data_IF_597699512399
#
_entry.id   IF_597699512399
#
_cell.length_a   1.000
_cell.length_b   1.000
_cell.length_c   1.000
_cell.angle_alpha   90.00
_cell.angle_beta   90.00
_cell.angle_gamma   90.00
#
_symmetry.space_group_name_H-M   'P 1'
#
loop_
_entity.id
_entity.type
_entity.pdbx_description
1 polymer ?
#
# COMPACT_ATOMS: atom_id res chain seq x y z
N UNK A 1 -7.48 20.00 64.69
CA UNK A 1 -6.10 19.37 64.26
C UNK A 1 -6.54 17.81 64.43
N UNK A 2 -6.39 17.43 63.17
CA UNK A 2 -5.92 17.36 61.91
C UNK A 2 -7.35 16.79 61.27
N UNK A 3 -7.28 17.76 59.91
CA UNK A 3 -8.07 17.32 58.69
C UNK A 3 -7.01 15.97 57.98
N UNK A 4 -6.95 14.90 58.21
CA UNK A 4 -6.49 14.07 57.38
C UNK A 4 -7.14 14.16 56.02
N UNK A 5 -5.71 14.93 55.11
CA UNK A 5 -5.68 14.57 53.89
C UNK A 5 -5.61 13.49 52.96
N UNK A 6 -6.90 13.09 52.59
CA UNK A 6 -6.90 12.05 51.34
C UNK A 6 -5.95 12.77 49.93
N UNK A 7 -4.69 11.96 50.06
CA UNK A 7 -4.00 12.22 48.88
C UNK A 7 -4.62 11.11 47.66
N UNK A 8 -5.66 12.01 46.78
CA UNK A 8 -6.17 12.12 45.52
C UNK A 8 -4.53 11.40 44.85
N UNK A 9 -4.14 10.19 44.34
CA UNK A 9 -2.90 9.53 43.73
C UNK A 9 -4.25 9.75 42.12
N UNK A 10 -3.83 10.89 41.42
CA UNK A 10 -4.12 10.81 40.13
C UNK A 10 -3.51 9.43 39.06
N UNK A 11 -4.07 8.73 39.17
CA UNK A 11 -3.19 7.99 37.83
C UNK A 11 -3.57 8.12 36.41
N UNK A 12 -2.54 8.94 35.91
CA UNK A 12 -2.31 9.31 34.71
C UNK A 12 -2.76 8.21 33.72
N UNK A 13 -3.81 8.60 33.18
CA UNK A 13 -4.33 7.22 32.27
C UNK A 13 -3.08 7.19 31.07
N UNK A 14 -1.67 7.05 30.80
CA UNK A 14 -1.47 7.12 29.57
C UNK A 14 -1.74 5.72 29.00
N UNK A 15 -3.05 6.47 27.86
CA UNK A 15 -3.08 5.63 26.89
C UNK A 15 -1.81 4.85 26.09
N UNK A 16 -1.64 3.70 26.03
CA UNK A 16 -0.65 2.95 25.29
C UNK A 16 -1.16 3.34 23.84
N UNK A 17 -0.91 4.01 23.36
CA UNK A 17 -0.81 4.60 21.98
C UNK A 17 -0.20 2.98 21.24
N UNK A 18 -1.38 1.96 20.96
CA UNK A 18 -0.66 0.69 20.21
C UNK A 18 0.18 1.17 18.97
N UNK A 19 1.28 0.78 18.80
CA UNK A 19 2.44 1.44 17.90
C UNK A 19 2.11 0.07 16.36
N UNK A 20 2.70 0.52 15.54
CA UNK A 20 2.49 -0.39 14.24
C UNK A 20 3.66 -0.57 13.99
N UNK A 21 4.49 -1.80 14.16
CA UNK A 21 5.98 -2.27 14.43
C UNK A 21 6.37 -1.72 15.62
N UNK A 22 6.26 -1.77 16.98
CA UNK A 22 6.22 -1.66 18.53
C UNK A 22 8.02 -1.00 18.29
N UNK A 23 8.28 -0.04 19.28
CA UNK A 23 9.44 0.57 19.18
C UNK A 23 9.87 0.98 17.85
N UNK A 24 9.41 0.65 17.13
CA UNK A 24 9.34 1.28 15.18
C UNK A 24 9.49 2.99 15.12
N UNK A 25 10.08 2.92 14.03
CA UNK A 25 10.09 4.66 13.72
C UNK A 25 8.87 4.72 12.47
N UNK A 26 8.20 5.90 12.99
CA UNK A 26 7.26 6.51 11.97
C UNK A 26 7.23 7.22 11.00
N UNK A 27 6.85 6.86 9.73
CA UNK A 27 7.16 6.46 8.13
C UNK A 27 5.79 7.87 7.76
N UNK A 28 6.55 8.82 6.85
CA UNK A 28 5.81 9.41 6.59
C UNK A 28 4.82 8.90 5.31
N UNK A 29 3.44 8.54 5.27
CA UNK A 29 2.60 7.42 4.81
C UNK A 29 2.90 7.96 3.10
N UNK A 30 2.45 9.93 2.93
CA UNK A 30 2.55 9.82 1.77
C UNK A 30 3.67 9.86 0.53
N UNK A 31 4.68 9.03 1.48
CA UNK A 31 6.02 9.32 0.91
C UNK A 31 6.12 7.74 0.35
N UNK A 32 4.86 6.63 0.75
CA UNK A 32 4.74 5.21 0.48
C UNK A 32 3.47 4.94 0.28
N UNK A 33 2.75 5.97 -0.90
CA UNK A 33 1.55 5.46 -1.28
C UNK A 33 1.38 4.75 -1.76
N UNK A 34 1.78 3.56 -2.20
CA UNK A 34 1.97 2.23 -2.35
C UNK A 34 1.55 1.23 -1.21
N UNK A 35 1.83 2.03 -0.23
CA UNK A 35 1.50 0.71 0.77
C UNK A 35 -0.17 1.31 1.62
N UNK A 36 -0.49 -0.19 1.61
CA UNK A 36 -2.31 0.19 2.10
C UNK A 36 -2.40 -0.54 3.15
N UNK A 37 -3.54 0.23 4.09
CA UNK A 37 -4.54 -0.60 5.39
C UNK A 37 -5.28 -1.65 4.65
N UNK A 38 -5.62 -2.59 4.77
CA UNK A 38 -6.69 -3.85 4.59
C UNK A 38 -7.44 -3.21 6.00
N UNK A 39 -9.02 -3.04 6.02
CA UNK A 39 -9.65 -2.59 6.99
C UNK A 39 -10.93 -2.86 7.10
N UNK A 40 -11.89 -2.78 7.84
CA UNK A 40 -13.27 -3.34 7.91
C UNK A 40 -13.60 -2.58 8.67
N UNK A 41 -15.52 -1.93 8.20
CA UNK A 41 -16.00 -0.76 8.71
C UNK A 41 -16.73 -0.55 10.35
N UNK A 42 -16.72 -2.43 10.47
CA UNK A 42 -17.28 -2.85 11.74
C UNK A 42 -16.62 -2.98 12.98
N UNK A 43 -15.32 -2.97 12.78
CA UNK A 43 -13.99 -3.83 13.29
C UNK A 43 -12.74 -2.44 13.14
N UNK A 44 -12.64 -2.31 13.82
CA UNK A 44 -10.96 -1.04 13.64
C UNK A 44 -10.12 -1.87 13.66
N UNK A 45 -10.28 -3.05 14.74
CA UNK A 45 -9.36 -3.78 15.16
C UNK A 45 -9.09 -5.01 14.20
N UNK A 46 -9.87 -4.80 13.30
CA UNK A 46 -9.06 -6.08 12.43
C UNK A 46 -8.33 -5.15 10.99
N UNK A 47 -7.35 -5.41 10.77
CA UNK A 47 -6.47 -5.09 9.95
C UNK A 47 -5.11 -6.19 9.43
N UNK A 48 -4.79 -5.70 8.02
CA UNK A 48 -3.63 -6.10 7.47
C UNK A 48 -3.15 -5.36 6.67
N UNK A 49 -1.31 -5.48 6.76
CA UNK A 49 -0.82 -4.66 5.83
C UNK A 49 -0.96 -4.71 4.01
N UNK A 50 -0.85 -4.61 3.01
CA UNK A 50 -1.19 -4.55 1.74
C UNK A 50 0.41 -3.59 1.54
N UNK A 51 0.68 -4.07 0.00
CA UNK A 51 1.57 -3.08 -0.71
C UNK A 51 0.64 -3.22 -2.44
N UNK A 52 0.61 -2.17 -2.84
CA UNK A 52 -0.05 -1.63 -4.26
C UNK A 52 0.73 -1.96 -5.14
N UNK A 53 0.27 -3.36 -5.93
CA UNK A 53 1.47 -3.02 -7.54
C UNK A 53 0.44 -3.58 -8.48
N UNK A 54 0.61 -3.33 -10.15
CA UNK A 54 0.65 -3.31 -11.17
C UNK A 54 -1.10 -2.50 -10.99
N UNK A 55 -1.05 -1.38 -10.83
CA UNK A 55 -1.63 -0.39 -10.82
C UNK A 55 -3.35 -0.79 -9.60
N UNK A 56 -3.66 -1.88 -9.91
CA UNK A 56 -5.23 -2.14 -8.86
C UNK A 56 -4.61 -3.45 -8.49
N UNK A 57 -3.73 -3.98 -7.99
CA UNK A 57 -3.69 -5.25 -7.31
C UNK A 57 -2.74 -5.26 -5.90
N UNK A 58 -3.53 -5.81 -4.93
CA UNK A 58 -2.79 -5.64 -3.59
C UNK A 58 -2.25 -6.23 -3.46
N UNK A 59 -1.02 -6.36 -2.73
CA UNK A 59 0.01 -7.89 -2.56
C UNK A 59 0.11 -7.88 -1.24
N UNK A 60 -0.56 -8.85 -0.68
CA UNK A 60 -0.67 -8.96 1.02
C UNK A 60 -0.36 -10.70 1.40
N UNK A 61 -0.47 -11.32 2.60
CA UNK A 61 -0.69 -12.34 3.05
C UNK A 61 -1.92 -12.69 2.97
N UNK A 62 -1.44 -14.07 2.16
CA UNK A 62 -3.28 -15.02 1.94
C UNK A 62 -3.95 -15.80 3.49
N UNK A 63 -3.44 -15.71 4.74
CA UNK A 63 -4.05 -15.66 5.92
C UNK A 63 -4.96 -14.20 6.23
N UNK A 64 -4.51 -13.05 5.45
CA UNK A 64 -5.49 -12.03 5.38
C UNK A 64 -6.73 -12.19 4.74
N UNK A 65 -6.30 -13.12 3.98
CA UNK A 65 -7.80 -13.31 3.01
C UNK A 65 -8.30 -14.41 3.24
N UNK A 66 -8.17 -15.20 4.38
CA UNK A 66 -9.35 -16.34 4.29
C UNK A 66 -8.87 -16.09 5.87
N UNK A 67 -10.06 -16.78 6.35
CA UNK A 67 -10.28 -16.41 8.27
C UNK A 67 -10.84 -17.93 8.58
N UNK A 68 -9.95 -18.84 9.62
CA UNK A 68 -10.13 -19.97 10.38
C UNK A 68 -11.63 -20.71 10.89
N UNK A 69 -12.24 -21.05 10.34
CA UNK A 69 -13.44 -21.70 11.23
C UNK A 69 -13.11 -22.89 11.48
N UNK A 70 -13.58 -23.38 12.44
CA UNK A 70 -13.09 -25.03 13.06
C UNK A 70 -14.31 -26.27 12.63
N UNK A 71 -14.69 -25.63 11.88
CA UNK A 71 -15.70 -26.15 10.86
C UNK A 71 -15.01 -26.55 9.19
N UNK A 72 -13.84 -26.25 9.13
CA UNK A 72 -13.29 -26.44 8.02
C UNK A 72 -13.82 -25.55 6.73
N UNK A 73 -14.97 -24.67 6.68
CA UNK A 73 -14.93 -23.51 5.65
C UNK A 73 -14.21 -22.61 5.61
N UNK A 74 -13.71 -22.74 4.85
CA UNK A 74 -12.80 -20.93 4.34
C UNK A 74 -13.68 -20.17 4.25
N UNK A 75 -13.76 -19.09 5.15
CA UNK A 75 -14.38 -18.09 4.85
C UNK A 75 -13.69 -16.76 4.86
N UNK A 76 -14.11 -15.94 3.99
CA UNK A 76 -12.90 -14.63 3.05
C UNK A 76 -13.11 -13.81 4.70
N UNK A 77 -11.60 -13.37 5.23
CA UNK A 77 -11.14 -12.75 6.02
C UNK A 77 -12.13 -11.33 6.44
N UNK A 78 -12.86 -11.23 7.04
CA UNK A 78 -13.28 -9.47 7.15
C UNK A 78 -12.77 -8.36 6.63
N UNK A 79 -12.26 -8.31 5.65
CA UNK A 79 -12.00 -6.86 5.05
C UNK A 79 -12.91 -6.32 4.26
N UNK A 80 -13.34 -5.01 4.26
CA UNK A 80 -14.33 -4.66 3.08
C UNK A 80 -13.65 -3.63 2.02
N UNK A 81 -12.50 -2.78 3.01
CA UNK A 81 -12.35 -1.50 1.87
C UNK A 81 -10.52 -1.84 2.43
N UNK A 82 -10.07 -0.96 1.80
CA UNK A 82 -7.79 -0.79 1.63
C UNK A 82 -8.67 0.74 2.06
N UNK A 83 -7.67 1.56 2.99
CA UNK A 83 -7.13 3.08 3.28
C UNK A 83 -6.03 2.98 2.38
N UNK A 84 -5.65 4.27 1.96
CA UNK A 84 -4.88 4.75 1.16
C UNK A 84 -4.09 5.57 1.59
N UNK A 85 -3.06 6.23 1.59
CA UNK A 85 -2.18 7.72 1.57
C UNK A 85 -2.91 8.85 1.99
N UNK A 86 -3.72 8.84 0.81
CA UNK A 86 -4.60 9.99 0.44
C UNK A 86 -5.56 10.07 1.15
N UNK A 87 -6.17 9.43 2.33
CA UNK A 87 -6.72 8.97 3.22
C UNK A 87 -8.54 8.63 2.08
N UNK A 88 -8.21 7.81 1.38
CA UNK A 88 -9.06 7.36 0.36
C UNK A 88 -9.40 5.74 1.05
N UNK A 89 -10.84 5.70 0.58
CA UNK A 89 -11.22 4.39 1.13
C UNK A 89 -11.55 3.77 -0.23
N UNK A 90 -10.60 2.47 -0.42
CA UNK A 90 -11.38 1.88 -1.56
C UNK A 90 -12.02 0.54 -1.30
N UNK A 91 -13.49 0.14 -1.60
CA UNK A 91 -13.91 -1.04 -1.47
C UNK A 91 -13.19 -2.41 -2.33
N UNK A 92 -13.03 -3.31 -1.14
CA UNK A 92 -12.69 -4.37 -1.83
C UNK A 92 -13.76 -5.57 -2.03
N UNK A 93 -13.94 -6.27 -3.44
CA UNK A 93 -14.26 -7.55 -3.63
C UNK A 93 -14.09 -8.77 -2.54
N UNK A 94 -14.81 -9.14 -1.25
CA UNK A 94 -14.22 -10.71 -1.00
C UNK A 94 -13.91 -11.80 -1.57
N UNK A 95 -15.15 -11.83 -2.80
CA UNK A 95 -14.88 -12.87 -3.93
C UNK A 95 -13.98 -12.89 -4.62
N UNK A 96 -12.94 -11.88 -4.91
CA UNK A 96 -11.91 -11.69 -6.33
C UNK A 96 -10.78 -12.42 -5.37
N UNK A 97 -10.79 -12.78 -3.91
CA UNK A 97 -9.27 -12.50 -3.70
C UNK A 97 -8.59 -13.76 -3.88
N UNK A 98 -7.49 -13.73 -4.08
CA UNK A 98 -6.46 -15.12 -4.37
C UNK A 98 -5.34 -15.05 -3.54
N UNK A 99 -5.43 -16.71 -3.17
CA UNK A 99 -4.86 -17.25 -2.81
C UNK A 99 -3.36 -17.80 -3.55
N UNK A 100 -2.32 -17.99 -3.14
CA UNK A 100 -1.33 -19.20 -3.62
C UNK A 100 -1.96 -20.75 -4.23
N UNK A 101 -1.70 -21.40 -5.10
CA UNK A 101 -2.40 -22.76 -4.73
C UNK A 101 -1.74 -23.84 -3.44
N UNK A 102 -0.70 -23.19 -3.03
CA UNK A 102 -0.33 -24.25 -2.10
C UNK A 102 -0.51 -23.51 -0.50
N UNK A 103 -1.31 -22.66 -0.40
CA UNK A 103 -1.30 -22.36 0.74
C UNK A 103 -2.51 -23.09 1.45
N UNK A 104 -2.46 -23.51 2.59
CA UNK A 104 -2.73 -24.07 3.91
C UNK A 104 -3.15 -23.37 4.88
N UNK A 105 -3.99 -23.00 5.70
CA UNK A 105 -3.69 -23.05 7.20
C UNK A 105 -3.34 -24.25 8.16
N UNK A 106 -2.62 -24.17 8.58
CA UNK A 106 -1.75 -24.54 9.49
C UNK A 106 -2.54 -25.35 10.88
N UNK A 107 -2.36 -26.16 11.64
CA UNK A 107 -3.15 -27.23 12.66
C UNK A 107 -3.71 -25.77 13.88
N UNK A 108 -3.19 -24.57 13.88
CA UNK A 108 -3.56 -23.58 14.37
C UNK A 108 -3.94 -22.22 13.93
N UNK A 109 -4.50 -20.85 14.80
CA UNK A 109 -5.11 -20.09 14.19
C UNK A 109 -3.89 -18.75 13.61
N UNK A 110 -2.45 -19.08 14.01
CA UNK A 110 -1.43 -18.46 13.16
C UNK A 110 -0.04 -18.76 12.74
N UNK A 111 -0.42 -20.61 11.97
CA UNK A 111 0.50 -21.03 11.48
C UNK A 111 -0.36 -21.19 10.03
N UNK A 112 0.50 -20.94 9.14
CA UNK A 112 0.09 -21.14 7.68
C UNK A 112 1.24 -22.18 6.91
N UNK A 113 0.79 -23.03 6.55
CA UNK A 113 1.76 -23.64 5.67
C UNK A 113 1.40 -23.39 4.44
N UNK A 114 3.14 -23.83 3.54
CA UNK A 114 2.89 -23.62 2.33
C UNK A 114 3.31 -21.90 1.92
N UNK A 115 2.82 -21.11 0.76
CA UNK A 115 3.23 -19.82 0.55
C UNK A 115 2.29 -18.83 0.89
N UNK A 116 2.47 -18.45 1.58
CA UNK A 116 1.94 -17.44 2.50
C UNK A 116 1.83 -16.02 1.88
N UNK A 117 1.34 -15.73 0.60
CA UNK A 117 0.83 -15.09 -0.47
C UNK A 117 -0.68 -14.64 -1.10
N UNK A 118 -1.07 -13.73 -1.12
CA UNK A 118 -2.34 -13.06 -1.68
C UNK A 118 -2.47 -11.52 -2.84
N UNK A 119 -3.04 -11.99 -3.42
CA UNK A 119 -3.89 -10.35 -4.35
C UNK A 119 -5.09 -10.13 -4.01
N UNK A 120 -5.38 -8.66 -3.48
CA UNK A 120 -6.71 -8.52 -3.63
C UNK A 120 -6.92 -7.44 -5.35
N UNK A 121 -7.47 -8.25 -6.46
CA UNK A 121 -7.83 -7.42 -7.41
C UNK A 121 -8.82 -6.36 -7.07
N UNK A 122 -8.42 -4.92 -7.40
CA UNK A 122 -9.29 -3.87 -7.29
C UNK A 122 -10.26 -3.49 -8.72
N UNK A 123 -11.04 -2.88 -8.57
CA UNK A 123 -12.24 -3.18 -9.55
C UNK A 123 -11.57 -1.48 -10.84
N UNK A 124 -10.37 -0.58 -10.17
CA UNK A 124 -10.14 0.27 -10.77
C UNK A 124 -8.64 0.50 -10.05
N UNK A 125 -7.97 0.99 -10.79
CA UNK A 125 -6.35 1.17 -10.72
C UNK A 125 -6.17 2.41 -10.02
N UNK A 126 -5.61 2.54 -8.34
CA UNK A 126 -5.34 3.38 -7.49
C UNK A 126 -4.35 4.50 -8.02
N UNK A 127 -4.47 6.03 -7.98
CA UNK A 127 -3.31 6.80 -7.71
C UNK A 127 -2.28 6.56 -6.68
N UNK A 128 -1.03 6.57 -7.61
CA UNK A 128 0.11 5.91 -6.49
C UNK A 128 1.57 6.80 -7.32
N UNK A 129 2.23 6.99 -6.57
CA UNK A 129 4.12 7.61 -6.95
C UNK A 129 5.39 6.19 -6.87
N UNK A 130 5.10 6.28 -5.72
CA UNK A 130 5.93 4.76 -5.33
C UNK A 130 5.51 3.70 -5.22
N UNK A 131 6.63 3.22 -5.60
CA UNK A 131 7.07 1.69 -6.39
C UNK A 131 7.89 0.82 -5.68
N UNK A 132 7.66 -0.03 -5.42
CA UNK A 132 9.03 -1.19 -4.85
C UNK A 132 8.89 -2.53 -6.05
N UNK A 133 10.01 -2.48 -6.54
CA UNK A 133 10.09 -3.76 -7.39
C UNK A 133 10.01 -5.11 -6.99
N UNK A 134 9.80 -5.96 -7.61
CA UNK A 134 9.63 -7.45 -6.45
C UNK A 134 11.04 -7.88 -6.92
N UNK A 135 11.89 -8.56 -6.36
CA UNK A 135 13.52 -9.21 -6.50
C UNK A 135 13.21 -10.34 -6.53
N UNK A 136 12.86 -11.01 -7.76
CA UNK A 136 12.85 -12.74 -7.86
C UNK A 136 14.24 -13.41 -7.77
N UNK A 137 15.48 -11.91 -7.64
CA UNK A 137 16.91 -12.92 -7.18
C UNK A 137 17.05 -13.54 -6.26
N UNK A 138 18.15 -14.23 -6.12
CA UNK A 138 19.12 -14.75 -4.80
C UNK A 138 19.03 -13.92 -3.99
N UNK A 139 18.94 -13.71 -2.93
CA UNK A 139 19.06 -13.51 -1.69
C UNK A 139 20.43 -13.93 -0.91
N UNK A 140 20.96 -12.68 -0.13
CA UNK A 140 22.22 -12.42 0.83
C UNK A 140 22.10 -12.65 2.44
N UNK A 141 22.87 -13.54 3.23
CA UNK A 141 22.27 -13.82 4.22
C UNK A 141 23.14 -12.35 5.26
N UNK A 142 22.14 -12.00 5.99
CA UNK A 142 22.57 -10.98 7.18
C UNK A 142 22.29 -9.45 6.18
N UNK A 143 21.76 -9.61 4.50
CA UNK A 143 21.09 -8.43 4.54
C UNK A 143 19.97 -7.44 5.06
N UNK A 144 19.96 -6.12 5.07
CA UNK A 144 19.50 -5.58 5.64
C UNK A 144 18.01 -5.47 5.27
N UNK A 145 16.96 -5.45 5.93
CA UNK A 145 15.83 -5.52 5.32
C UNK A 145 14.56 -4.57 6.65
N UNK A 146 13.57 -3.97 5.49
CA UNK A 146 12.83 -2.99 6.48
C UNK A 146 11.16 -3.49 6.13
N UNK A 147 10.60 -3.46 7.25
CA UNK A 147 9.08 -4.18 7.08
C UNK A 147 8.24 -3.16 7.79
N UNK A 148 7.39 -2.64 6.89
CA UNK A 148 6.79 -1.12 6.72
C UNK A 148 5.13 -1.59 7.06
N UNK A 149 4.70 -1.20 8.03
CA UNK A 149 2.92 -1.90 8.59
C UNK A 149 2.58 -0.93 9.16
N UNK A 150 1.13 -1.41 9.65
CA UNK A 150 0.07 -0.63 10.24
C UNK A 150 -0.43 -1.24 11.39
N UNK A 151 0.33 -2.23 12.08
CA UNK A 151 0.03 -3.01 13.13
C UNK A 151 -0.85 -2.37 14.37
N UNK A 152 -2.02 -2.74 14.92
CA UNK A 152 -2.38 -1.92 16.38
C UNK A 152 -2.42 -0.45 15.96
N UNK A 153 -2.50 0.52 15.02
CA UNK A 153 -2.57 1.76 14.59
C UNK A 153 -3.92 2.07 13.42
N UNK A 154 -4.12 3.23 14.05
CA UNK A 154 -5.58 3.30 12.76
C UNK A 154 -5.05 4.44 11.89
N UNK A 155 -3.63 4.23 10.88
CA UNK A 155 -3.40 4.45 10.02
C UNK A 155 -1.69 5.19 10.08
N UNK A 156 -1.19 4.94 11.51
CA UNK A 156 0.53 4.88 11.55
C UNK A 156 1.11 4.46 10.72
N UNK A 157 1.56 4.57 9.98
CA UNK A 157 2.44 4.14 9.02
C UNK A 157 3.91 3.88 10.11
N UNK A 158 4.27 2.69 10.23
CA UNK A 158 5.34 2.52 11.19
C UNK A 158 6.81 1.62 10.28
N UNK A 159 8.16 1.41 10.75
CA UNK A 159 8.78 0.54 10.18
C UNK A 159 9.68 0.15 11.00
N UNK A 160 10.07 -1.16 10.89
CA UNK A 160 10.99 -1.80 12.02
C UNK A 160 12.38 -2.20 10.88
N UNK A 161 13.52 -2.47 11.46
CA UNK A 161 14.84 -2.96 10.60
C UNK A 161 15.37 -3.89 11.11
N UNK A 162 15.21 -4.70 10.22
CA UNK A 162 16.19 -6.41 10.53
C UNK A 162 16.96 -6.25 9.96
N UNK A 163 17.96 -8.06 10.04
CA UNK A 163 19.10 -8.48 9.14
C UNK A 163 18.10 -10.00 8.74
N UNK A 164 18.08 -10.37 7.19
CA UNK A 164 17.61 -11.41 6.76
C UNK A 164 18.52 -12.52 7.26
N UNK A 165 17.87 -13.57 7.47
CA UNK A 165 18.22 -15.14 8.20
C UNK A 165 17.86 -16.37 7.11
N UNK A 166 18.97 -16.35 6.24
CA UNK A 166 19.13 -17.79 5.43
C UNK A 166 19.24 -18.72 6.03
N UNK A 167 18.09 -19.81 5.91
CA UNK A 167 18.55 -21.26 5.82
C UNK A 167 18.30 -21.36 7.75
N UNK A 168 17.39 -20.49 8.10
CA UNK A 168 17.04 -20.86 9.80
C UNK A 168 15.98 -21.96 9.93
N UNK A 169 15.56 -21.99 8.09
CA UNK A 169 14.44 -23.41 8.31
C UNK A 169 14.96 -24.17 6.80
N UNK A 170 15.55 -25.04 6.99
CA UNK A 170 15.84 -25.60 5.75
C UNK A 170 14.74 -26.57 4.78
N UNK A 171 13.89 -27.06 6.27
CA UNK A 171 12.93 -28.02 5.48
C UNK A 171 11.97 -27.21 4.85
N UNK A 172 11.71 -25.75 4.90
CA UNK A 172 10.33 -25.14 4.34
C UNK A 172 11.17 -24.25 3.32
N UNK A 173 11.28 -23.86 2.34
CA UNK A 173 12.58 -23.09 1.35
C UNK A 173 11.65 -21.62 0.80
N UNK A 174 10.17 -21.63 0.86
CA UNK A 174 9.11 -20.78 0.57
C UNK A 174 9.73 -19.74 2.16
N UNK A 175 10.08 -19.78 3.55
CA UNK A 175 10.06 -19.15 4.43
C UNK A 175 11.42 -18.58 4.90
N UNK A 176 11.08 -17.20 4.68
CA UNK A 176 12.10 -16.20 4.95
C UNK A 176 12.04 -16.16 6.76
N UNK A 177 13.27 -15.79 7.10
CA UNK A 177 13.64 -15.74 8.96
C UNK A 177 14.24 -14.09 8.71
N UNK A 178 14.32 -13.14 9.88
CA UNK A 178 14.67 -12.24 10.03
C UNK A 178 14.89 -11.84 11.39
N UNK A 179 16.38 -11.83 11.70
CA UNK A 179 16.46 -11.36 13.37
C UNK A 179 16.36 -9.58 13.56
N UNK A 180 15.85 -9.02 14.65
CA UNK A 180 15.76 -7.97 15.08
C UNK A 180 17.12 -7.42 15.29
N UNK A 181 16.95 -6.30 14.76
CA UNK A 181 18.40 -5.40 14.90
C UNK A 181 17.74 -4.60 16.61
N UNK A 182 17.23 -4.41 17.12
CA UNK A 182 17.39 -3.39 18.10
C UNK A 182 15.55 -3.98 18.95
N UNK A 183 15.19 -3.52 19.49
CA UNK A 183 13.63 -3.94 20.63
C UNK A 183 12.21 -3.79 19.33
N UNK A 184 12.72 -3.26 18.11
CA UNK A 184 11.95 -2.90 17.28
C UNK A 184 10.95 -3.88 17.04
N UNK A 185 10.05 -4.71 16.33
CA UNK A 185 9.34 -5.70 15.84
C UNK A 185 7.66 -5.50 15.77
N UNK A 186 7.23 -6.12 14.50
CA UNK A 186 6.31 -6.33 13.98
C UNK A 186 5.21 -6.94 14.72
N UNK A 187 3.97 -6.59 14.89
CA UNK A 187 2.35 -6.46 15.51
C UNK A 187 1.80 -7.08 14.54
N UNK A 188 0.42 -7.58 15.83
CA UNK A 188 -0.68 -8.01 14.79
C UNK A 188 -1.07 -6.82 14.10
N UNK A 189 -1.56 -7.01 12.66
CA UNK A 189 -1.90 -6.07 11.68
C UNK A 189 -0.60 -5.55 10.51
N UNK A 190 0.24 -6.24 11.23
CA UNK A 190 1.57 -6.02 10.22
C UNK A 190 1.50 -6.96 9.40
N UNK A 191 0.47 -8.18 9.13
CA UNK A 191 0.88 -9.06 8.34
C UNK A 191 0.59 -9.15 6.94
N UNK A 192 0.90 -9.47 5.82
CA UNK A 192 0.90 -8.83 4.54
C UNK A 192 1.89 -7.90 4.18
N UNK A 193 2.60 -6.80 5.11
CA UNK A 193 3.19 -5.60 4.62
C UNK A 193 4.72 -6.08 4.09
N UNK A 194 5.20 -5.76 2.87
CA UNK A 194 6.44 -6.17 2.04
C UNK A 194 7.22 -5.93 3.00
N UNK A 195 8.56 -6.92 3.19
CA UNK A 195 9.76 -7.04 3.42
C UNK A 195 10.43 -6.02 2.08
N UNK A 196 11.18 -5.40 2.51
CA UNK A 196 12.16 -4.31 1.44
C UNK A 196 13.35 -4.72 1.89
N UNK A 197 14.17 -5.06 0.71
CA UNK A 197 15.62 -4.97 0.79
C UNK A 197 16.37 -3.95 -0.43
N UNK A 198 16.88 -3.08 -0.66
CA UNK A 198 17.75 -2.32 -1.33
C UNK A 198 16.14 -1.32 -1.83
N UNK A 199 14.92 -1.14 -1.13
CA UNK A 199 14.38 -0.78 -1.68
C UNK A 199 12.98 -1.66 -2.77
N UNK A 200 13.36 -3.19 -2.66
CA UNK A 200 12.84 -4.14 -3.31
C UNK A 200 11.80 -5.21 -2.71
N UNK A 201 10.85 -5.61 -3.16
CA UNK A 201 9.90 -6.57 -2.27
C UNK A 201 10.84 -8.19 -2.61
N UNK A 202 11.34 -8.29 -1.17
CA UNK A 202 11.60 -9.76 -1.28
C UNK A 202 10.63 -10.67 -0.87
N UNK A 203 10.12 -10.54 0.15
CA UNK A 203 9.18 -11.21 1.18
C UNK A 203 7.68 -10.32 1.33
N UNK A 204 6.70 -11.25 1.76
CA UNK A 204 5.39 -11.16 2.31
C UNK A 204 5.67 -11.23 3.78
N UNK A 205 5.14 -10.23 4.66
CA UNK A 205 5.28 -10.92 6.31
C UNK A 205 3.89 -11.49 6.56
N UNK A 206 4.71 -12.68 6.92
CA UNK A 206 3.45 -13.82 7.73
C UNK A 206 2.92 -13.51 8.92
N UNK A 207 4.26 -13.21 9.81
CA UNK A 207 4.29 -13.25 11.35
C UNK A 207 5.31 -13.03 11.65
N UNK A 208 5.00 -12.87 13.12
CA UNK A 208 5.91 -12.98 14.36
C UNK A 208 5.74 -13.75 15.47
N UNK A 209 6.76 -14.38 16.29
CA UNK A 209 6.17 -15.18 17.66
C UNK A 209 7.49 -14.83 18.73
N UNK A 210 7.09 -14.51 19.89
CA UNK A 210 8.01 -14.27 20.75
C UNK A 210 8.10 -15.85 22.01
N UNK A 211 9.10 -16.05 22.01
CA UNK A 211 9.85 -16.57 22.87
C UNK A 211 10.78 -16.25 24.11
N UNK A 212 10.18 -17.52 25.70
CA UNK A 212 10.97 -16.86 26.53
C UNK A 212 10.72 -15.83 27.26
N UNK A 213 9.75 -14.96 27.30
CA UNK A 213 8.91 -13.46 27.20
C UNK A 213 9.58 -12.36 27.24
N UNK A 214 10.12 -12.45 25.51
CA UNK A 214 10.64 -11.37 24.90
C UNK A 214 12.48 -11.34 24.79
N UNK A 215 12.88 -12.28 25.30
CA UNK A 215 14.22 -12.32 24.72
C UNK A 215 14.68 -12.94 23.65
N UNK A 216 13.49 -13.34 22.67
CA UNK A 216 13.87 -14.02 21.56
C UNK A 216 12.66 -13.73 20.66
N UNK A 217 12.90 -13.27 19.65
CA UNK A 217 11.20 -13.06 18.90
C UNK A 217 11.87 -13.53 17.28
N UNK A 218 11.22 -14.66 16.77
CA UNK A 218 11.34 -15.00 15.37
C UNK A 218 10.28 -14.23 14.77
N UNK A 219 11.03 -13.18 13.49
CA UNK A 219 10.18 -12.34 12.48
C UNK A 219 10.48 -13.44 11.22
N UNK A 220 9.27 -13.91 10.62
CA UNK A 220 8.99 -14.81 9.75
C UNK A 220 8.49 -13.98 8.14
N UNK A 221 8.45 -14.54 7.03
CA UNK A 221 7.62 -14.11 5.73
C UNK A 221 7.64 -14.85 4.33
N UNK A 222 6.73 -14.80 4.03
CA UNK A 222 7.08 -15.88 2.61
C UNK A 222 7.99 -15.41 1.53
N UNK A 223 9.29 -15.65 1.26
CA UNK A 223 9.83 -15.50 0.13
C UNK A 223 9.43 -15.36 -1.64
N UNK A 224 9.37 -14.45 -2.30
CA UNK A 224 8.49 -13.63 -2.96
C UNK A 224 9.17 -14.44 -4.27
N UNK A 225 10.12 -15.59 -4.30
CA UNK A 225 10.41 -16.08 -4.94
C UNK A 225 10.12 -17.49 -5.63
N UNK A 226 9.35 -18.22 -4.50
CA UNK A 226 8.26 -19.06 -4.28
C UNK A 226 6.76 -18.42 -4.63
N UNK A 227 6.13 -17.58 -5.02
CA UNK A 227 5.67 -16.49 -5.24
C UNK A 227 5.13 -16.58 -7.00
N UNK A 228 6.68 -16.81 -7.47
CA UNK A 228 7.04 -16.05 -9.05
C UNK A 228 5.23 -16.42 -9.57
N UNK A 229 4.99 -17.81 -9.86
CA UNK A 229 4.18 -18.13 -11.28
C UNK A 229 2.71 -17.38 -10.79
N UNK A 230 2.54 -17.78 -9.23
CA UNK A 230 1.15 -17.51 -8.75
C UNK A 230 1.04 -15.49 -9.33
N UNK A 231 2.14 -14.84 -9.28
CA UNK A 231 2.09 -13.70 -9.56
C UNK A 231 2.28 -13.16 -11.10
N UNK A 232 2.67 -13.95 -11.72
CA UNK A 232 3.03 -13.58 -13.36
C UNK A 232 1.16 -14.05 -13.91
N UNK A 233 0.95 -15.78 -13.81
CA UNK A 233 -0.32 -16.09 -13.71
C UNK A 233 -1.67 -14.80 -13.34
N UNK A 234 -1.66 -14.25 -12.18
CA UNK A 234 -2.88 -13.88 -11.78
C UNK A 234 -2.67 -12.36 -12.57
N UNK A 235 -1.70 -11.52 -12.90
CA UNK A 235 -1.05 -10.23 -12.96
C UNK A 235 -1.35 -10.59 -14.60
N UNK A 236 -0.09 -11.00 -15.49
CA UNK A 236 0.19 -10.92 -16.90
C UNK A 236 0.02 -9.79 -16.84
N UNK A 237 1.14 -8.77 -16.36
CA UNK A 237 1.18 -7.05 -16.85
C UNK A 237 1.87 -6.31 -16.58
N UNK A 238 2.08 -4.59 -16.57
CA UNK A 238 3.52 -4.22 -16.01
C UNK A 238 2.77 -4.20 -14.85
N UNK A 239 4.06 -3.64 -14.05
CA UNK A 239 4.07 -2.85 -12.56
C UNK A 239 4.74 -1.62 -12.77
N UNK A 240 4.34 -0.64 -12.24
CA UNK A 240 4.44 0.82 -12.79
C UNK A 240 3.78 1.69 -11.57
N UNK A 241 4.36 2.99 -11.72
CA UNK A 241 3.44 3.79 -11.51
C UNK A 241 2.66 3.83 -11.66
N UNK A 242 1.20 4.64 -10.89
CA UNK A 242 -0.34 4.78 -12.05
C UNK A 242 0.34 6.52 -12.11
N UNK A 243 0.26 7.45 -11.29
CA UNK A 243 0.70 8.81 -11.99
C UNK A 243 2.56 8.88 -11.45
N UNK A 244 2.59 9.93 -12.08
CA UNK A 244 4.38 10.75 -12.30
C UNK A 244 4.31 12.17 -12.36
N UNK A 245 5.63 12.73 -12.27
CA UNK A 245 5.23 14.04 -12.56
C UNK A 245 6.37 14.52 -13.02
N UNK A 246 6.93 15.65 -14.43
CA UNK A 246 8.23 15.67 -14.63
C UNK A 246 8.33 16.60 -14.12
N UNK A 247 9.56 16.69 -13.59
CA UNK A 247 10.45 17.71 -13.34
C UNK A 247 11.68 18.65 -14.65
N UNK A 248 11.31 19.64 -14.48
CA UNK A 248 11.87 20.61 -15.44
C UNK A 248 11.42 20.29 -16.77
N UNK A 249 10.44 19.43 -17.33
CA UNK A 249 9.80 19.58 -18.15
C UNK A 249 10.27 17.93 -18.40
N UNK A 250 10.85 16.96 -18.11
CA UNK A 250 11.25 15.76 -18.15
C UNK A 250 11.19 14.83 -16.88
N UNK A 251 10.61 13.25 -16.79
CA UNK A 251 10.47 12.27 -16.31
C UNK A 251 11.30 11.16 -17.28
N UNK A 252 11.48 10.29 -15.86
CA UNK A 252 12.36 8.84 -16.14
C UNK A 252 11.09 8.14 -15.05
N UNK A 253 11.07 7.40 -16.20
CA UNK A 253 9.67 6.22 -15.30
C UNK A 253 9.96 4.90 -15.65
N UNK A 254 10.57 4.57 -14.24
CA UNK A 254 10.83 2.75 -14.28
C UNK A 254 9.83 1.92 -13.80
N UNK A 255 9.75 0.97 -14.91
CA UNK A 255 8.39 -0.36 -15.18
C UNK A 255 9.04 -1.28 -14.90
N UNK A 256 8.76 -2.65 -14.32
CA UNK A 256 8.57 -3.97 -14.21
C UNK A 256 7.58 -4.76 -15.27
N UNK A 257 8.00 -5.93 -15.86
CA UNK A 257 7.13 -6.98 -16.40
C UNK A 257 6.88 -7.87 -15.38
N UNK A 258 5.81 -8.02 -15.31
CA UNK A 258 4.99 -9.17 -14.08
C UNK A 258 3.97 -9.83 -15.53
N UNK A 259 4.58 -9.83 -16.90
CA UNK A 259 3.74 -11.08 -17.77
C UNK A 259 4.62 -12.08 -17.87
N UNK A 260 3.27 -13.12 -18.01
CA UNK A 260 3.67 -14.55 -17.71
C UNK A 260 4.78 -14.71 -19.24
N UNK A 261 4.52 -14.18 -19.85
CA UNK A 261 5.96 -14.50 -21.47
C UNK A 261 6.63 -13.15 -21.50
N UNK A 262 8.12 -12.98 -22.46
CA UNK A 262 8.54 -12.32 -22.97
C UNK A 262 7.22 -11.15 -23.66
N UNK A 263 8.05 -9.90 -23.44
CA UNK A 263 6.98 -9.00 -24.21
C UNK A 263 8.05 -7.85 -24.45
N UNK A 264 7.49 -7.13 -25.45
CA UNK A 264 8.26 -5.68 -26.07
C UNK A 264 7.18 -4.79 -26.22
N UNK A 265 7.93 -3.69 -26.11
CA UNK A 265 6.97 -1.91 -25.61
C UNK A 265 5.78 -2.35 -27.09
N UNK A 266 4.58 -1.99 -26.25
CA UNK A 266 3.48 -0.84 -26.74
C UNK A 266 3.08 -0.11 -26.40
N UNK A 267 3.94 0.96 -26.09
CA UNK A 267 3.55 1.91 -25.23
C UNK A 267 3.21 3.21 -26.07
N UNK A 268 1.97 4.16 -25.96
CA UNK A 268 1.63 5.12 -26.69
C UNK A 268 1.16 6.30 -25.72
N UNK A 269 1.24 7.21 -26.31
CA UNK A 269 0.88 8.66 -25.75
C UNK A 269 -0.36 9.89 -25.97
N UNK A 270 -0.42 10.55 -25.19
CA UNK A 270 -1.21 11.09 -25.57
C UNK A 270 -1.78 12.68 -24.48
N UNK A 271 -1.93 13.91 -24.67
CA UNK A 271 -1.76 14.78 -24.25
C UNK A 271 -0.82 16.05 -23.87
N UNK A 272 -0.24 16.25 -23.26
CA UNK A 272 1.09 17.43 -23.29
C UNK A 272 2.29 16.37 -22.94
N UNK A 273 2.13 14.93 -23.36
CA UNK A 273 3.82 14.01 -22.94
C UNK A 273 3.53 13.58 -24.70
N UNK A 274 5.71 13.84 -24.21
CA UNK A 274 5.86 13.11 -25.65
C UNK A 274 6.99 11.86 -24.89
N UNK A 275 6.66 11.06 -25.92
CA UNK A 275 7.49 9.67 -25.40
C UNK A 275 9.36 10.02 -25.82
N UNK A 276 10.28 9.86 -25.51
CA UNK A 276 11.92 10.15 -25.97
C UNK A 276 12.12 8.35 -25.93
N UNK A 277 12.26 8.47 -27.43
CA UNK A 277 12.16 6.54 -27.57
C UNK A 277 13.73 6.40 -27.78
N UNK A 278 14.77 7.37 -27.88
CA UNK A 278 16.01 6.84 -28.01
C UNK A 278 16.69 6.83 -26.92
N UNK A 279 16.12 8.05 -25.32
CA UNK A 279 16.81 7.41 -23.92
C UNK A 279 15.73 6.42 -23.33
N UNK A 280 14.65 5.86 -23.58
CA UNK A 280 13.61 5.03 -23.10
C UNK A 280 14.19 3.28 -23.41
N UNK A 281 14.46 2.58 -21.93
CA UNK A 281 15.01 1.74 -22.27
C UNK A 281 13.97 0.21 -22.79
N UNK A 282 12.96 0.85 -22.59
CA UNK A 282 11.49 0.02 -22.93
C UNK A 282 11.67 -0.23 -24.38
N UNK A 283 11.68 1.18 -25.38
CA UNK A 283 11.56 1.14 -26.91
C UNK A 283 13.13 0.51 -27.38
N UNK A 284 14.66 0.88 -26.60
CA UNK A 284 15.15 0.25 -27.21
C UNK A 284 15.48 -1.12 -27.16
N UNK A 285 15.13 -1.98 -25.75
CA UNK A 285 15.09 -3.44 -25.64
C UNK A 285 14.11 -4.35 -26.80
N UNK A 286 14.56 -4.98 -27.35
CA UNK A 286 13.92 -5.97 -28.18
C UNK A 286 12.65 -6.89 -27.72
N UNK A 287 13.11 -7.62 -26.23
CA UNK A 287 12.27 -8.38 -25.21
C UNK A 287 12.73 -7.86 -23.93
N UNK A 288 11.35 -7.75 -22.68
CA UNK A 288 11.70 -7.49 -21.64
C UNK A 288 11.22 -9.00 -21.25
N UNK A 289 11.97 -9.61 -20.30
CA UNK A 289 11.68 -10.73 -19.33
C UNK A 289 11.00 -10.42 -18.27
N UNK A 290 10.29 -11.49 -17.74
CA UNK A 290 9.40 -11.79 -16.28
C UNK A 290 10.13 -11.14 -15.51
N UNK A 291 9.78 -10.43 -14.41
CA UNK A 291 10.46 -9.23 -13.40
C UNK A 291 11.23 -8.31 -14.14
N UNK A 292 11.57 -9.04 -15.30
CA UNK A 292 13.14 -7.49 -15.39
C UNK A 292 12.65 -5.78 -15.67
N UNK A 293 13.24 -5.38 -15.07
CA UNK A 293 13.27 -3.53 -15.59
C UNK A 293 13.25 -3.32 -16.67
N UNK A 294 12.80 -1.91 -17.23
CA UNK A 294 12.80 -0.80 -18.40
C UNK A 294 12.25 0.07 -17.33
N UNK A 295 12.73 1.56 -18.68
CA UNK A 295 12.42 2.96 -18.26
C UNK A 295 11.99 3.37 -19.43
N UNK A 296 10.76 4.27 -19.18
CA UNK A 296 10.52 5.22 -20.27
C UNK A 296 10.84 6.64 -20.10
N UNK A 297 11.23 7.27 -20.94
CA UNK A 297 11.71 8.71 -21.01
C UNK A 297 10.67 9.24 -21.60
N UNK A 298 9.83 10.67 -20.80
CA UNK A 298 8.80 11.85 -21.16
C UNK A 298 9.39 12.91 -20.91
N UNK A 299 8.53 13.65 -22.13
CA UNK A 299 8.78 15.05 -22.22
C UNK A 299 7.66 15.95 -21.79
N UNK A 300 7.22 17.04 -21.23
CA UNK A 300 6.01 17.58 -21.16
C UNK A 300 6.38 19.27 -21.02
N UNK A 301 5.35 19.91 -21.12
CA UNK A 301 5.56 21.23 -21.25
C UNK A 301 4.86 21.58 -19.90
N UNK A 302 4.23 20.98 -19.19
CA UNK A 302 3.59 21.19 -17.49
C UNK A 302 2.38 20.54 -17.94
N UNK A 303 1.96 20.70 -18.52
CA UNK A 303 0.18 20.29 -18.55
C UNK A 303 0.48 18.56 -18.80
N UNK A 304 -0.97 18.30 -18.32
CA UNK A 304 -1.78 16.75 -18.58
C UNK A 304 -1.29 15.69 -19.40
N UNK A 305 -1.02 14.49 -19.49
CA UNK A 305 -1.05 13.54 -20.52
C UNK A 305 -0.92 12.42 -19.56
N UNK A 306 -1.13 11.40 -20.56
CA UNK A 306 -1.20 9.82 -20.43
C UNK A 306 -0.11 9.09 -21.22
N UNK A 307 0.84 8.06 -20.38
CA UNK A 307 1.75 7.13 -21.12
C UNK A 307 0.81 5.79 -20.65
N UNK A 308 0.00 5.19 -21.85
CA UNK A 308 -0.29 3.83 -21.92
C UNK A 308 0.41 2.73 -22.19
N UNK A 309 1.09 1.64 -21.43
CA UNK A 309 1.37 0.78 -21.54
C UNK A 309 0.95 -0.28 -22.24
N UNK A 310 -0.45 -0.28 -21.72
CA UNK A 310 -1.74 -1.13 -22.71
C UNK A 310 -2.86 -0.66 -22.67
N UNK A 311 -4.06 -1.14 -23.62
CA UNK A 311 -5.47 -0.56 -22.75
C UNK A 311 -5.95 0.15 -21.78
N UNK A 312 -5.31 -0.99 -20.70
CA UNK A 312 -5.47 -0.73 -19.10
C UNK A 312 -4.75 0.30 -18.34
N UNK A 313 -3.49 -0.11 -19.06
CA UNK A 313 -2.27 0.49 -17.64
C UNK A 313 -1.61 1.71 -18.28
N UNK A 314 -2.23 2.86 -17.55
CA UNK A 314 -1.80 3.93 -18.20
C UNK A 314 -1.15 4.44 -16.12
N UNK A 315 -0.36 5.33 -17.01
CA UNK A 315 0.75 6.37 -16.13
C UNK A 315 0.11 7.76 -16.49
N UNK A 316 -0.67 8.51 -15.83
CA UNK A 316 -1.33 9.70 -16.15
C UNK A 316 0.18 10.69 -15.28
N UNK A 317 0.51 11.53 -16.39
CA UNK A 317 2.06 12.68 -16.19
C UNK A 317 1.05 13.96 -15.66
N UNK A 318 1.47 14.13 -14.93
CA UNK A 318 1.30 15.53 -14.33
C UNK A 318 0.34 15.86 -14.17
N UNK A 319 -0.77 14.92 -13.46
CA UNK A 319 -2.31 14.83 -12.79
C UNK A 319 -2.14 15.62 -11.62
N UNK A 320 -2.95 17.04 -11.81
CA UNK A 320 -3.37 17.51 -10.45
C UNK A 320 -3.77 16.91 -9.35
N UNK A 321 -3.23 17.39 -8.26
CA UNK A 321 -2.95 16.77 -6.91
C UNK A 321 -4.66 17.23 -6.76
N UNK A 322 -5.36 15.71 -6.36
CA UNK A 322 -6.98 16.33 -5.69
C UNK A 322 -6.68 16.67 -4.03
N UNK A 323 -6.59 17.94 -4.20
CA UNK A 323 -6.65 18.98 -2.77
C UNK A 323 -7.90 18.47 -2.09
N UNK A 324 -7.78 17.57 -1.41
CA UNK A 324 -9.14 17.11 -0.99
C UNK A 324 -10.10 18.20 -0.06
N UNK A 325 -10.36 19.36 -0.36
CA UNK A 325 -11.33 20.62 0.15
C UNK A 325 -12.69 20.25 -0.33
N UNK A 326 -13.14 19.35 -0.59
CA UNK A 326 -14.80 19.13 -0.37
C UNK A 326 -15.29 19.88 0.65
N UNK A 327 -15.62 21.36 0.09
CA UNK A 327 -16.33 21.81 0.71
C UNK A 327 -18.21 21.60 0.15
N UNK A 328 -18.18 20.85 0.98
CA UNK A 328 -19.39 19.67 0.75
C UNK A 328 -20.72 20.36 0.30
N UNK A 329 -21.16 20.10 -1.10
CA UNK A 329 -22.13 20.48 -1.99
C UNK A 329 -22.37 19.42 -3.13
N UNK A 330 -23.27 17.94 -2.13
CA UNK A 330 -23.58 17.30 -3.28
C UNK A 330 -24.73 18.31 -3.64
N UNK A 331 -24.51 18.28 -5.62
CA UNK A 331 -25.43 18.22 -6.56
C UNK A 331 -25.23 17.35 -7.40
N UNK A 332 -26.21 16.48 -7.90
CA UNK A 332 -26.77 16.10 -8.99
C UNK A 332 -27.16 17.35 -10.11
N UNK A 333 -27.04 16.68 -11.20
CA UNK A 333 -27.62 17.09 -12.61
C UNK A 333 -27.92 18.33 -13.06
N UNK A 334 -27.39 18.36 -14.47
CA UNK A 334 -28.18 18.97 -15.62
C UNK A 334 -29.07 20.27 -15.68
N UNK A 335 -28.34 20.95 -16.26
CA UNK A 335 -28.06 22.27 -16.65
C UNK A 335 -30.28 23.01 -16.04
N UNK A 336 -29.73 24.25 -15.86
CA UNK A 336 -30.77 25.48 -16.43
C UNK A 336 -29.82 26.28 -15.30
N UNK A 337 -29.73 27.49 -16.57
CA UNK A 337 -29.59 29.38 -16.41
C UNK A 337 -30.75 29.82 -15.28
N UNK A 338 -29.84 30.52 -14.58
CA UNK A 338 -30.22 31.10 -13.40
C UNK A 338 -29.11 32.58 -12.56
N UNK A 339 -28.40 32.98 -12.92
CA UNK A 339 -27.48 33.85 -12.08
C UNK A 339 -28.23 34.41 -11.18
N UNK A 340 -26.96 33.95 -10.05
CA UNK A 340 -27.25 34.02 -8.33
C UNK A 340 -26.43 35.55 -7.86
N UNK A 341 -27.07 36.28 -7.21
CA UNK A 341 -26.54 37.95 -6.60
C UNK A 341 -26.00 37.16 -5.56
N UNK A 342 -24.57 37.31 -5.66
CA UNK A 342 -23.29 37.19 -4.18
C UNK A 342 -24.36 38.02 -3.38
N UNK A 343 -23.68 37.24 -2.05
CA UNK A 343 -23.70 37.55 -0.71
C UNK A 343 -23.58 38.89 -0.24
N UNK A 344 -22.89 39.70 -0.83
CA UNK A 344 -22.26 40.63 -0.72
C UNK A 344 -23.44 42.30 -0.67
N UNK A 345 -24.65 41.49 -1.33
CA UNK A 345 -25.72 42.35 -1.56
C UNK A 345 -26.22 42.31 -0.55
N UNK A 346 -26.31 41.97 0.27
CA UNK A 346 -27.62 41.42 1.80
C UNK A 346 -26.57 43.04 2.49
N UNK A 347 -25.19 42.75 3.20
CA UNK A 347 -24.65 43.76 3.92
C UNK A 347 -24.85 45.21 3.39
N UNK A 348 -25.25 45.53 2.50
CA UNK A 348 -26.05 47.11 2.48
C UNK A 348 -27.01 47.85 2.74
N UNK A 349 -27.77 46.77 2.35
CA UNK A 349 -28.99 46.84 3.26
C UNK A 349 -29.78 47.52 5.21
N UNK A 350 -28.54 46.68 5.55
CA UNK A 350 -28.44 46.95 7.21
C UNK A 350 -27.92 48.34 7.53
N UNK A 351 -27.41 49.12 6.72
CA UNK A 351 -27.27 50.45 7.21
C UNK A 351 -27.89 51.83 6.88
N UNK A 352 -28.87 51.53 6.38
CA UNK A 352 -29.93 52.43 5.92
C UNK A 352 -31.26 53.58 6.58
N UNK A 353 -31.37 52.17 7.48
CA UNK A 353 -32.77 52.16 8.42
C UNK A 353 -32.34 53.30 10.02
N UNK A 354 -30.95 53.37 10.33
CA UNK A 354 -30.25 54.14 11.37
C UNK A 354 -30.48 55.54 11.31
N UNK A 355 -30.74 56.30 10.53
CA UNK A 355 -30.47 57.48 10.40
C UNK A 355 -32.29 58.31 10.02
N UNK A 356 -33.31 58.00 10.97
CA UNK A 356 -34.41 58.90 10.57
C UNK A 356 -34.94 58.98 12.26
N UNK A 357 -34.50 60.13 13.12
CA UNK A 357 -35.25 61.14 13.43
C UNK A 357 -35.98 60.73 14.73
N UNK A 358 -35.54 61.01 16.09
CA UNK A 358 -36.77 61.69 17.54
C UNK A 358 -37.60 60.42 17.71
#
# INVERSE_FOLDING_TARGET
MQLKTLSLVTLSFLSAHSYAVENGTLVDWVQQDNTVRLANYDDESKGCTGTLIAGRYVLTAAHCLKEWDEDEVAHPYDFDHINTASSNQYPVNQTSFLTHDNFAMGDSTDESEGEDVGLIPLDSAIDYQHIQFINAQELTQGEALQIKGFGGTDNELNAANFTLDIGHDYYRAYKLYADMVNESHTVGGDSGAAWTSNDQIIAVHQGSSDFYGGEWRETYGTDIRYARDFLLDNIDGWHYPTVAKTENGKATITVQSLHINDVSNSATFDGDVTLVDDESTCMTKAVIEPFETCTYVVESNGGEGKLSLSDSEIIHINKPENTGIDNGNTDSDDGDSGGSVGFWSLLFLGFASLRRKR
#
